data_IF_449849931134
#
_entry.id   IF_449849931134
#
_cell.length_a   1.000
_cell.length_b   1.000
_cell.length_c   1.000
_cell.angle_alpha   90.00
_cell.angle_beta   90.00
_cell.angle_gamma   90.00
#
_symmetry.space_group_name_H-M   'P 1'
#
loop_
_entity.id
_entity.type
_entity.pdbx_description
1 polymer ?
#
# COMPACT_ATOMS: atom_id res chain seq x y z
N UNK A 1 -22.33 13.58 -3.84
CA UNK A 1 -21.45 12.50 -4.73
C UNK A 1 -20.43 11.60 -4.02
N UNK A 2 -20.34 10.49 -3.90
CA UNK A 2 -19.17 9.71 -3.54
C UNK A 2 -18.12 10.08 -4.88
N UNK A 3 -17.00 10.13 -4.87
CA UNK A 3 -16.24 10.23 -5.69
C UNK A 3 -15.98 9.20 -6.36
N UNK A 4 -16.13 7.86 -5.77
CA UNK A 4 -16.24 6.56 -6.76
C UNK A 4 -17.32 6.31 -7.47
N UNK A 5 -16.54 5.16 -8.52
CA UNK A 5 -17.31 4.50 -9.01
C UNK A 5 -17.46 3.34 -9.01
N UNK A 6 -18.26 2.43 -7.93
CA UNK A 6 -18.11 1.38 -7.71
C UNK A 6 -18.33 0.30 -8.39
N UNK A 7 -18.69 0.69 -9.40
CA UNK A 7 -18.66 -0.65 -10.64
C UNK A 7 -17.22 -0.88 -11.37
N UNK A 8 -16.71 0.34 -11.31
CA UNK A 8 -15.18 0.49 -11.58
C UNK A 8 -14.10 -0.05 -11.10
N UNK A 9 -14.09 0.28 -9.78
CA UNK A 9 -13.36 -0.17 -8.55
C UNK A 9 -13.35 -2.04 -8.40
N UNK A 10 -15.08 -2.24 -8.37
CA UNK A 10 -15.44 -3.55 -8.67
C UNK A 10 -14.60 -4.33 -9.57
N UNK A 11 -14.86 -3.75 -10.81
CA UNK A 11 -13.59 -4.45 -12.26
C UNK A 11 -12.13 -4.45 -12.30
N UNK A 12 -11.59 -3.31 -11.17
CA UNK A 12 -10.25 -2.99 -10.79
C UNK A 12 -9.75 -3.97 -10.33
N UNK A 13 -10.84 -4.13 -9.09
CA UNK A 13 -9.94 -5.26 -8.42
C UNK A 13 -10.16 -6.52 -8.24
N UNK A 14 -11.09 -6.69 -8.95
CA UNK A 14 -11.35 -8.45 -9.38
C UNK A 14 -10.20 -9.16 -9.79
N UNK A 15 -9.69 -8.65 -10.53
CA UNK A 15 -7.51 -9.49 -10.44
C UNK A 15 -6.95 -9.45 -9.62
N UNK A 16 -7.15 -8.64 -8.89
CA UNK A 16 -6.25 -8.04 -7.48
C UNK A 16 -6.34 -9.02 -6.38
N UNK A 17 -8.06 -9.33 -6.19
CA UNK A 17 -8.28 -9.82 -5.60
C UNK A 17 -8.06 -11.39 -5.97
N UNK A 18 -8.12 -12.18 -6.66
CA UNK A 18 -8.26 -13.49 -7.47
C UNK A 18 -6.93 -13.36 -7.11
N UNK A 19 -5.93 -12.68 -7.45
CA UNK A 19 -4.41 -13.33 -6.98
C UNK A 19 -4.39 -13.94 -5.44
N UNK A 20 -5.11 -12.38 -4.85
CA UNK A 20 -4.77 -13.12 -2.92
C UNK A 20 -5.49 -14.24 -3.11
N UNK A 21 -6.07 -14.78 -3.25
CA UNK A 21 -7.30 -16.07 -3.36
C UNK A 21 -6.20 -17.18 -3.62
N UNK A 22 -5.69 -17.15 -5.01
CA UNK A 22 -4.31 -17.80 -5.64
C UNK A 22 -3.00 -17.77 -4.84
N UNK A 23 -2.64 -16.96 -4.38
CA UNK A 23 -1.38 -17.22 -3.24
C UNK A 23 -2.09 -17.79 -2.24
N UNK A 24 -3.66 -17.83 -1.61
CA UNK A 24 -4.23 -18.73 -0.46
C UNK A 24 -3.57 -20.12 -0.66
N UNK A 25 -4.04 -20.47 -2.22
CA UNK A 25 -4.16 -21.91 -2.47
C UNK A 25 -2.90 -22.25 -2.88
N UNK A 26 -1.85 -21.86 -2.73
CA UNK A 26 -0.74 -22.12 -4.03
C UNK A 26 -0.15 -22.48 -2.73
N UNK A 27 1.07 -23.86 -3.06
CA UNK A 27 1.72 -24.28 -1.88
C UNK A 27 3.14 -23.07 -1.92
N UNK A 28 3.61 -23.02 -0.33
CA UNK A 28 4.65 -21.98 -0.96
C UNK A 28 6.03 -22.59 -0.39
N UNK A 29 7.11 -21.93 -1.55
CA UNK A 29 8.18 -22.64 -1.36
C UNK A 29 9.06 -22.42 -0.62
N UNK A 30 9.53 -22.72 0.56
CA UNK A 30 10.40 -22.47 2.13
C UNK A 30 11.39 -22.00 1.49
N UNK A 31 12.18 -22.95 0.29
CA UNK A 31 13.98 -23.30 -0.04
C UNK A 31 14.09 -22.14 -1.36
N UNK A 32 13.33 -21.28 -1.67
CA UNK A 32 13.76 -20.04 -2.11
C UNK A 32 14.40 -19.02 -1.97
N UNK A 33 14.57 -19.21 -0.57
CA UNK A 33 15.89 -18.21 -0.14
C UNK A 33 16.36 -19.29 1.06
N UNK A 34 17.62 -18.81 0.79
CA UNK A 34 17.96 -19.52 2.39
C UNK A 34 17.48 -19.47 3.60
N UNK A 35 17.12 -20.53 3.84
CA UNK A 35 16.75 -20.91 5.79
C UNK A 35 18.19 -20.92 6.44
N UNK A 36 17.93 -20.18 7.40
CA UNK A 36 19.16 -19.71 8.18
C UNK A 36 19.07 -21.33 9.69
N UNK A 37 19.38 -22.42 9.97
CA UNK A 37 19.48 -23.16 10.64
C UNK A 37 19.36 -22.58 12.19
N UNK A 38 20.39 -22.30 12.40
CA UNK A 38 20.93 -20.83 13.64
C UNK A 38 19.51 -20.30 13.86
N UNK A 39 19.24 -19.34 13.46
CA UNK A 39 18.30 -18.76 13.62
C UNK A 39 16.42 -19.27 14.03
N UNK A 40 16.48 -20.09 12.71
CA UNK A 40 15.13 -20.65 13.06
C UNK A 40 15.30 -22.02 14.38
N UNK A 41 16.57 -22.54 15.11
CA UNK A 41 16.55 -22.92 16.10
C UNK A 41 16.71 -22.28 17.78
N UNK A 42 16.81 -21.29 17.10
CA UNK A 42 17.05 -20.22 18.41
C UNK A 42 15.31 -19.74 18.33
N UNK A 43 14.63 -18.99 17.40
CA UNK A 43 13.40 -18.94 17.49
C UNK A 43 12.37 -19.95 18.06
N UNK A 44 12.68 -21.53 17.80
CA UNK A 44 11.85 -22.26 17.77
C UNK A 44 11.80 -22.70 19.41
N UNK A 45 13.45 -22.89 19.70
CA UNK A 45 13.50 -22.82 20.88
C UNK A 45 12.36 -21.95 22.18
N UNK A 46 13.24 -20.52 21.56
CA UNK A 46 12.41 -19.42 22.53
C UNK A 46 11.05 -19.29 22.77
N UNK A 47 10.17 -19.50 21.53
CA UNK A 47 8.89 -19.75 21.65
C UNK A 47 8.07 -21.61 22.26
N UNK A 48 9.13 -22.09 22.50
CA UNK A 48 8.62 -23.25 23.07
C UNK A 48 8.05 -24.28 21.90
N UNK A 49 8.51 -24.30 20.62
CA UNK A 49 7.84 -24.73 19.40
C UNK A 49 8.90 -26.32 18.61
N UNK A 50 8.45 -27.07 17.90
CA UNK A 50 9.03 -27.82 17.05
C UNK A 50 9.75 -27.10 15.79
N UNK A 51 10.47 -27.44 15.66
CA UNK A 51 11.35 -26.89 13.68
C UNK A 51 10.03 -27.19 12.86
N UNK A 52 9.34 -28.43 12.86
CA UNK A 52 8.69 -28.62 11.95
C UNK A 52 7.23 -27.82 12.36
N UNK A 53 6.91 -27.48 13.36
CA UNK A 53 5.78 -26.33 13.92
C UNK A 53 6.74 -25.11 13.40
N UNK A 54 7.72 -24.23 13.38
CA UNK A 54 8.33 -23.33 12.70
C UNK A 54 8.54 -23.50 11.43
N UNK A 55 8.31 -24.38 10.60
CA UNK A 55 8.48 -24.39 9.37
C UNK A 55 6.87 -23.98 8.69
N UNK A 56 6.15 -24.40 9.08
CA UNK A 56 4.49 -24.07 8.93
C UNK A 56 4.84 -22.26 9.45
N UNK A 57 4.97 -22.06 10.93
CA UNK A 57 4.87 -20.83 10.99
C UNK A 57 5.83 -19.85 9.60
N UNK A 58 6.84 -20.68 9.63
CA UNK A 58 7.58 -19.52 8.03
C UNK A 58 7.07 -19.74 6.97
N UNK A 59 6.34 -20.71 6.68
CA UNK A 59 5.53 -20.50 5.41
C UNK A 59 3.93 -19.75 5.34
N UNK A 60 3.39 -19.52 6.38
CA UNK A 60 2.76 -18.57 6.80
C UNK A 60 2.99 -17.41 6.85
N UNK A 61 4.00 -16.82 7.01
CA UNK A 61 4.96 -15.74 7.38
C UNK A 61 5.44 -15.41 5.56
N UNK A 62 5.83 -15.97 4.68
CA UNK A 62 6.20 -15.45 3.46
C UNK A 62 4.70 -15.89 2.71
N UNK A 63 3.89 -16.71 3.15
CA UNK A 63 2.43 -16.54 1.77
C UNK A 63 1.91 -14.78 2.82
N UNK A 64 2.03 -14.71 4.27
CA UNK A 64 1.26 -13.22 4.57
C UNK A 64 2.46 -12.22 3.81
N UNK A 65 3.64 -11.94 3.63
CA UNK A 65 4.74 -11.14 3.01
C UNK A 65 4.39 -10.98 1.14
N UNK A 66 3.96 -12.19 0.77
CA UNK A 66 3.37 -11.68 -0.62
C UNK A 66 2.17 -11.17 -1.11
N UNK A 67 1.28 -11.50 0.14
CA UNK A 67 -0.45 -10.80 0.53
C UNK A 67 -0.09 -9.23 0.37
N UNK A 68 0.94 -9.20 1.56
CA UNK A 68 1.12 -7.41 1.97
C UNK A 68 1.51 -6.89 0.44
N UNK A 69 3.03 -7.32 -0.49
CA UNK A 69 2.66 -7.18 -1.42
C UNK A 69 1.78 -6.63 -2.61
N UNK A 70 0.68 -7.28 -2.48
CA UNK A 70 -0.45 -7.73 -3.78
C UNK A 70 -1.11 -6.11 -2.73
N UNK A 71 -1.77 -6.16 -1.77
CA UNK A 71 -1.97 -5.17 -0.83
C UNK A 71 -1.73 -3.68 -1.03
N UNK A 72 0.05 -3.52 -1.08
CA UNK A 72 0.29 -2.45 -1.57
C UNK A 72 -0.12 -2.01 -3.09
N UNK A 73 0.06 -2.69 -3.88
CA UNK A 73 -0.73 -2.22 -5.03
C UNK A 73 -2.58 -1.77 -5.21
N UNK A 74 -2.72 -2.09 -4.12
CA UNK A 74 -4.60 -1.59 -4.41
C UNK A 74 -4.95 -0.60 -4.28
N UNK A 75 -4.06 0.49 -3.58
CA UNK A 75 -4.30 1.84 -3.65
C UNK A 75 -4.34 2.59 -5.21
N UNK A 76 -2.84 2.30 -5.64
CA UNK A 76 -2.48 2.29 -7.18
C UNK A 76 -3.93 1.54 -8.30
N UNK A 77 -4.48 0.76 -7.81
CA UNK A 77 -5.68 -0.01 -8.79
C UNK A 77 -6.45 1.00 -8.49
N UNK A 78 -6.98 1.58 -7.13
CA UNK A 78 -7.95 2.34 -7.10
C UNK A 78 -8.01 3.83 -7.57
N UNK A 79 -7.07 4.42 -7.87
CA UNK A 79 -6.56 5.48 -7.64
C UNK A 79 -6.64 5.53 -9.29
N UNK A 80 -6.06 5.04 -9.81
CA UNK A 80 -6.58 4.32 -11.70
C UNK A 80 -7.43 4.58 -12.47
N UNK A 81 -8.68 4.26 -11.30
CA UNK A 81 -10.40 4.12 -11.50
C UNK A 81 -10.46 5.78 -11.68
N UNK A 82 -10.11 6.75 -10.64
CA UNK A 82 -10.53 8.26 -11.07
C UNK A 82 -10.19 8.75 -12.35
N UNK A 83 -10.85 9.55 -12.28
CA UNK A 83 -11.16 10.34 -13.88
C UNK A 83 -9.44 11.08 -13.53
N UNK A 84 -8.90 11.22 -15.16
CA UNK A 84 -7.87 11.97 -15.28
C UNK A 84 -6.39 11.48 -14.27
N UNK A 85 -6.77 10.16 -13.66
CA UNK A 85 -5.45 9.33 -13.06
C UNK A 85 -5.07 7.98 -13.92
N UNK A 86 -3.58 8.23 -14.26
CA UNK A 86 -2.99 7.15 -14.74
C UNK A 86 -2.66 6.15 -13.98
N UNK A 87 -2.49 5.21 -14.13
CA UNK A 87 -1.91 4.26 -12.92
C UNK A 87 -0.92 3.39 -14.13
N UNK A 88 0.36 3.89 -13.32
CA UNK A 88 1.52 3.75 -13.74
C UNK A 88 2.61 1.95 -13.10
N UNK A 89 1.96 1.17 -13.97
CA UNK A 89 2.00 -0.31 -13.22
C UNK A 89 3.47 -0.21 -12.64
N UNK A 90 3.81 -1.53 -11.86
CA UNK A 90 5.01 -2.05 -10.93
C UNK A 90 5.82 -1.84 -11.91
N UNK A 91 7.30 -1.25 -11.72
CA UNK A 91 8.52 -0.88 -12.78
C UNK A 91 8.60 -0.19 -13.13
N UNK A 92 8.19 1.21 -13.49
CA UNK A 92 8.00 2.51 -13.81
C UNK A 92 8.91 3.53 -12.62
N UNK A 93 9.47 4.33 -12.90
CA UNK A 93 10.20 5.33 -12.24
C UNK A 93 9.11 5.90 -10.65
N UNK A 94 7.82 5.80 -10.87
CA UNK A 94 6.48 6.16 -10.30
C UNK A 94 5.23 5.44 -10.44
N UNK A 95 4.57 5.10 -9.48
CA UNK A 95 3.19 4.38 -9.27
C UNK A 95 2.11 5.17 -10.19
N UNK A 96 1.99 6.38 -10.00
CA UNK A 96 0.64 6.82 -10.41
C UNK A 96 1.06 8.74 -10.68
N UNK A 97 0.20 9.20 -12.30
CA UNK A 97 0.12 10.27 -12.84
C UNK A 97 -1.05 10.94 -12.80
N UNK A 98 -1.42 12.20 -12.66
CA UNK A 98 -2.22 12.57 -12.63
C UNK A 98 -2.68 14.07 -13.91
N UNK A 99 -2.49 13.93 -15.27
CA UNK A 99 -2.28 15.03 -15.71
C UNK A 99 -2.90 16.49 -16.09
N UNK A 100 -4.58 16.35 -15.61
CA UNK A 100 -5.29 17.28 -15.26
C UNK A 100 -4.86 18.30 -13.88
N UNK A 101 -4.79 17.25 -12.89
CA UNK A 101 -3.58 17.97 -11.60
C UNK A 101 -2.58 18.53 -11.51
N UNK A 102 -1.54 17.99 -12.69
CA UNK A 102 -0.25 18.03 -12.86
C UNK A 102 0.74 17.32 -11.46
N UNK A 103 0.25 16.18 -11.35
CA UNK A 103 0.78 15.64 -10.44
C UNK A 103 1.46 13.61 -10.85
N UNK A 104 2.38 13.78 -10.32
CA UNK A 104 3.16 12.55 -9.82
C UNK A 104 3.18 12.06 -8.71
N UNK A 105 3.17 10.80 -8.65
CA UNK A 105 3.10 10.15 -6.71
C UNK A 105 3.80 9.00 -7.22
N UNK A 106 4.34 8.32 -5.83
CA UNK A 106 5.05 7.04 -5.65
C UNK A 106 4.19 6.93 -3.98
N UNK A 107 3.70 6.02 -4.11
CA UNK A 107 2.53 5.60 -2.79
C UNK A 107 2.86 4.52 -1.94
N UNK A 108 2.90 4.85 -0.47
CA UNK A 108 3.13 3.38 0.26
C UNK A 108 2.07 3.45 1.12
N UNK A 109 1.91 2.18 1.29
CA UNK A 109 0.63 1.58 2.52
C UNK A 109 1.20 2.31 3.70
N UNK A 110 2.30 2.18 4.22
CA UNK A 110 2.50 2.64 5.47
C UNK A 110 3.54 3.58 5.78
N UNK A 111 4.24 4.39 6.39
CA UNK A 111 5.23 5.02 6.40
C UNK A 111 6.35 5.03 6.72
N UNK A 112 6.31 3.57 7.34
CA UNK A 112 7.65 2.82 7.91
C UNK A 112 8.00 1.57 6.92
N UNK A 113 7.19 1.29 5.89
CA UNK A 113 8.18 0.94 4.77
C UNK A 113 9.40 0.88 3.78
N UNK A 114 9.65 1.88 4.34
CA UNK A 114 11.00 2.48 3.79
C UNK A 114 12.28 2.62 4.54
N UNK A 115 13.74 1.74 4.47
CA UNK A 115 14.73 1.58 4.78
C UNK A 115 14.89 3.53 4.29
N UNK A 116 16.07 3.94 5.42
CA UNK A 116 16.26 5.66 4.64
C UNK A 116 16.97 5.47 3.61
N UNK A 117 18.02 4.08 3.04
CA UNK A 117 17.91 4.48 1.44
C UNK A 117 17.05 4.65 0.40
N UNK A 118 15.80 4.10 1.10
CA UNK A 118 14.61 4.11 0.01
C UNK A 118 14.25 5.33 -0.27
N UNK A 119 13.86 5.95 0.95
CA UNK A 119 13.25 7.85 1.03
C UNK A 119 14.25 8.68 0.04
N UNK A 120 15.74 8.30 -0.33
CA UNK A 120 16.53 8.75 -0.65
C UNK A 120 16.07 8.94 -2.36
N UNK A 121 15.75 7.74 -2.72
CA UNK A 121 15.52 6.79 -4.15
C UNK A 121 14.53 7.59 -4.65
N UNK A 122 13.03 7.83 -3.68
CA UNK A 122 11.85 8.06 -4.14
C UNK A 122 12.16 9.69 -4.19
N UNK A 123 12.77 10.53 -3.51
CA UNK A 123 13.05 11.87 -4.29
C UNK A 123 13.90 11.86 -5.47
N UNK A 124 14.67 10.97 -5.50
CA UNK A 124 15.36 11.23 -6.93
C UNK A 124 15.01 10.94 -8.12
N UNK A 125 13.95 9.76 -7.77
CA UNK A 125 12.78 9.22 -8.85
C UNK A 125 11.93 10.55 -9.17
N UNK A 126 11.12 11.04 -8.17
CA UNK A 126 10.29 11.53 -8.12
C UNK A 126 10.89 13.52 -9.20
N UNK A 127 12.13 13.84 -8.85
CA UNK A 127 12.87 14.58 -9.58
C UNK A 127 13.13 14.57 -10.30
N UNK A 128 13.72 13.29 -10.90
CA UNK A 128 13.76 12.90 -12.11
C UNK A 128 12.61 13.09 -13.16
N UNK A 129 11.05 12.67 -12.60
CA UNK A 129 10.21 12.66 -13.55
C UNK A 129 9.76 14.77 -13.34
N UNK A 130 10.07 15.18 -12.64
CA UNK A 130 9.79 16.69 -12.87
C UNK A 130 10.45 17.48 -13.81
N UNK A 131 11.74 16.55 -14.63
CA UNK A 131 12.46 16.99 -15.27
C UNK A 131 11.85 16.84 -16.82
N UNK A 132 10.96 16.24 -16.42
CA UNK A 132 9.97 15.19 -17.55
C UNK A 132 8.88 16.20 -17.88
N UNK A 133 7.88 16.86 -16.61
CA UNK A 133 7.06 16.81 -16.68
C UNK A 133 6.71 17.94 -16.01
N UNK A 134 7.42 19.31 -17.01
CA UNK A 134 7.13 20.46 -16.00
C UNK A 134 6.35 21.11 -15.52
N UNK A 135 6.14 21.60 -13.99
CA UNK A 135 4.98 22.69 -13.65
C UNK A 135 4.29 21.43 -13.02
N UNK A 136 4.27 19.85 -12.80
CA UNK A 136 4.17 18.63 -11.84
C UNK A 136 4.52 19.43 -10.48
N UNK A 137 3.80 19.10 -9.85
CA UNK A 137 3.84 18.50 -8.61
C UNK A 137 4.31 17.02 -7.78
N UNK A 138 5.73 16.60 -7.30
CA UNK A 138 5.81 15.25 -7.14
C UNK A 138 5.52 14.86 -5.68
N UNK A 139 4.39 14.03 -5.49
CA UNK A 139 4.01 13.41 -4.20
C UNK A 139 5.11 12.25 -3.78
N UNK A 140 5.39 11.49 -2.39
CA UNK A 140 5.32 10.80 -1.57
C UNK A 140 4.40 10.41 -0.45
N UNK A 141 3.47 9.55 -1.12
CA UNK A 141 2.46 9.28 0.05
C UNK A 141 2.36 7.86 0.48
N UNK A 142 2.59 8.42 2.16
CA UNK A 142 1.82 7.43 3.11
C UNK A 142 0.67 7.31 3.14
N UNK A 143 -0.15 6.21 2.95
CA UNK A 143 -1.31 6.45 3.07
C UNK A 143 -2.32 6.22 4.03
N UNK A 144 -1.38 5.18 5.26
CA UNK A 144 -1.24 5.23 6.93
C UNK A 144 0.02 5.69 7.66
N UNK A 145 -0.38 7.25 7.70
CA UNK A 145 0.59 7.91 8.63
C UNK A 145 0.89 7.30 10.02
N UNK A 146 2.31 8.02 10.36
CA UNK A 146 2.52 7.93 11.76
C UNK A 146 1.94 8.31 12.75
N UNK A 147 0.91 9.26 12.10
CA UNK A 147 -0.11 10.16 13.29
C UNK A 147 -1.09 10.59 12.40
N UNK A 148 -2.48 10.80 13.38
CA UNK A 148 -3.45 11.34 12.35
C UNK A 148 -3.49 12.40 11.98
N UNK A 149 -2.32 13.40 12.48
CA UNK A 149 -2.13 14.79 12.46
C UNK A 149 -2.08 14.84 10.47
N UNK A 150 -2.66 15.34 9.68
CA UNK A 150 -3.20 15.70 8.08
C UNK A 150 -1.46 16.38 8.15
N UNK A 151 -0.76 15.92 7.18
CA UNK A 151 0.47 16.53 6.54
C UNK A 151 0.48 16.56 5.28
N UNK A 152 1.03 18.02 4.72
CA UNK A 152 1.94 17.97 3.05
C UNK A 152 2.99 19.05 3.46
N UNK A 153 3.87 18.73 3.66
CA UNK A 153 5.57 19.24 3.60
C UNK A 153 6.07 18.93 2.70
N UNK A 154 7.12 19.99 2.40
CA UNK A 154 8.52 19.20 1.12
C UNK A 154 8.78 18.22 2.03
N UNK A 155 9.82 17.62 0.80
CA UNK A 155 9.96 16.42 0.92
C UNK A 155 11.82 16.01 1.10
N UNK A 156 12.60 15.94 1.99
CA UNK A 156 13.77 16.43 2.09
C UNK A 156 14.64 15.21 2.75
N UNK A 157 14.68 14.13 2.42
CA UNK A 157 15.11 12.66 2.54
C UNK A 157 16.32 12.76 3.33
N UNK A 158 17.07 12.44 4.14
CA UNK A 158 18.12 11.84 4.61
C UNK A 158 19.24 10.99 3.62
N UNK A 159 20.35 11.61 3.70
CA UNK A 159 21.36 10.48 2.51
C UNK A 159 22.66 10.11 3.47
N UNK A 160 22.18 8.87 4.12
CA UNK A 160 23.27 8.69 4.96
C UNK A 160 24.74 7.53 4.54
N UNK A 161 24.73 7.84 3.00
CA UNK A 161 26.01 7.55 2.33
C UNK A 161 26.63 8.65 2.08
N UNK A 162 26.65 9.91 2.20
CA UNK A 162 26.69 11.20 1.56
C UNK A 162 27.63 11.19 2.37
N UNK A 163 28.89 11.77 1.19
CA UNK A 163 30.32 12.25 1.40
C UNK A 163 30.85 13.20 2.46
N UNK A 164 29.79 14.58 2.44
CA UNK A 164 29.98 15.57 3.43
C UNK A 164 28.46 15.61 4.16
N UNK A 165 28.81 16.68 4.99
CA UNK A 165 27.26 16.91 6.06
C UNK A 165 26.24 18.12 5.11
N UNK A 166 26.79 18.83 4.00
CA UNK A 166 26.04 19.33 3.13
C UNK A 166 25.38 18.59 2.34
N UNK A 167 25.78 17.41 1.99
CA UNK A 167 24.85 16.88 1.33
C UNK A 167 23.67 15.20 2.36
N UNK A 168 23.75 15.38 3.05
CA UNK A 168 23.37 14.36 4.27
C UNK A 168 21.68 14.38 4.00
N UNK A 169 21.53 15.82 3.37
CA UNK A 169 19.77 15.79 2.55
C UNK A 169 19.97 16.25 1.79
N UNK A 170 18.64 15.58 0.94
CA UNK A 170 18.34 16.13 -0.27
C UNK A 170 18.17 17.75 -0.48
N UNK A 171 18.32 18.41 -1.19
CA UNK A 171 17.93 19.55 -1.70
C UNK A 171 16.40 20.15 -1.44
N UNK A 172 16.02 20.87 -1.05
CA UNK A 172 14.40 21.43 -0.57
C UNK A 172 13.65 22.11 -2.14
N UNK A 173 13.00 21.10 -2.54
CA UNK A 173 12.51 21.14 -3.58
C UNK A 173 10.72 21.74 -3.08
N UNK A 174 10.14 22.57 -3.12
CA UNK A 174 8.96 22.90 -3.08
C UNK A 174 7.68 21.92 -4.33
N UNK A 175 8.36 21.47 -4.75
CA UNK A 175 7.50 21.05 -5.75
C UNK A 175 7.62 19.32 -5.46
N UNK A 176 8.56 19.28 -4.53
CA UNK A 176 8.55 17.56 -4.39
C UNK A 176 8.34 17.50 -2.50
N UNK A 177 7.21 16.94 -2.26
CA UNK A 177 6.41 16.83 -1.15
C UNK A 177 6.06 15.19 -0.35
N UNK A 178 6.12 15.28 0.71
CA UNK A 178 5.45 14.30 1.39
C UNK A 178 4.03 14.45 2.14
N UNK A 179 3.19 13.59 1.79
CA UNK A 179 1.59 13.81 2.31
C UNK A 179 1.46 12.63 3.16
N UNK A 180 0.12 12.79 3.65
CA UNK A 180 -0.63 11.91 4.36
C UNK A 180 -1.67 11.27 2.87
N UNK A 181 -2.35 10.20 3.52
CA UNK A 181 -3.17 9.27 2.33
C UNK A 181 -4.43 10.63 2.36
N UNK A 182 -5.20 10.62 3.56
CA UNK A 182 -6.15 11.74 3.45
C UNK A 182 -6.10 13.22 2.30
N UNK A 183 -5.20 13.73 2.92
CA UNK A 183 -4.71 14.89 1.89
C UNK A 183 -4.67 14.37 0.91
N UNK A 184 -3.48 13.73 -0.11
CA UNK A 184 -3.09 13.18 -1.23
C UNK A 184 -4.51 12.95 -1.92
N UNK A 185 -5.40 11.95 -1.35
CA UNK A 185 -7.13 11.73 -2.15
C UNK A 185 -7.81 13.14 -1.80
N UNK A 186 -7.90 13.58 -1.17
CA UNK A 186 -8.78 15.21 -1.20
C UNK A 186 -8.33 15.94 -2.61
N UNK A 187 -6.71 16.13 -2.90
CA UNK A 187 -6.00 16.94 -3.19
C UNK A 187 -6.68 16.41 -4.96
N UNK A 188 -6.86 14.48 -5.15
CA UNK A 188 -6.95 13.85 -6.15
C UNK A 188 -8.50 14.09 -6.26
N UNK A 189 -9.73 13.65 -5.26
CA UNK A 189 -11.39 13.99 -5.42
C UNK A 189 -11.85 15.20 -5.51
N UNK A 190 -11.00 15.87 -4.71
CA UNK A 190 -11.53 17.20 -4.34
C UNK A 190 -12.87 17.04 -3.24
N UNK A 191 -12.62 15.53 -2.61
CA UNK A 191 -13.40 15.42 -1.22
C UNK A 191 -12.65 14.72 -0.47
N UNK A 192 -12.59 16.11 1.23
CA UNK A 192 -11.83 15.55 2.34
C UNK A 192 -12.09 14.27 2.89
N UNK A 193 -13.52 14.03 2.52
CA UNK A 193 -13.93 12.41 3.21
C UNK A 193 -13.46 11.16 2.44
N UNK A 194 -12.88 11.36 1.10
CA UNK A 194 -12.68 10.18 -0.13
C UNK A 194 -12.31 9.22 0.85
N UNK A 195 -11.10 9.25 1.59
CA UNK A 195 -10.16 7.94 1.95
C UNK A 195 -10.62 7.61 2.49
N UNK A 196 -11.91 7.95 3.73
CA UNK A 196 -13.10 7.35 4.80
C UNK A 196 -14.14 6.84 4.09
N UNK A 197 -14.48 7.36 3.13
CA UNK A 197 -15.85 6.45 2.23
C UNK A 197 -15.11 5.20 1.57
N UNK A 198 -13.90 5.45 0.74
CA UNK A 198 -13.41 4.18 0.19
C UNK A 198 -13.03 3.33 1.23
N UNK A 199 -12.66 3.25 2.32
CA UNK A 199 -12.54 2.45 3.28
C UNK A 199 -13.39 1.49 3.92
N UNK A 200 -14.66 2.47 4.01
CA UNK A 200 -16.19 1.89 3.87
C UNK A 200 -16.88 0.81 3.21
N UNK A 201 -16.45 1.35 1.63
CA UNK A 201 -17.13 0.72 0.68
C UNK A 201 -16.30 -0.14 0.36
N UNK A 202 -14.92 -0.95 0.91
CA UNK A 202 -14.27 -1.82 0.32
C UNK A 202 -14.70 -3.11 1.08
N UNK A 203 -15.00 -3.78 2.07
CA UNK A 203 -15.19 -4.66 2.35
C UNK A 203 -17.18 -5.38 1.56
N UNK A 204 -17.31 -4.40 1.04
CA UNK A 204 -18.80 -4.58 0.37
C UNK A 204 -18.16 -5.10 -1.22
N UNK A 205 -17.22 -4.03 -1.43
CA UNK A 205 -16.88 -4.44 -2.85
C UNK A 205 -16.04 -5.83 -3.04
N UNK A 206 -15.41 -5.92 -2.52
CA UNK A 206 -14.65 -7.41 -1.72
C UNK A 206 -15.58 -8.38 -1.88
N UNK A 207 -17.09 -8.66 -0.98
CA UNK A 207 -17.54 -9.55 -0.69
C UNK A 207 -17.77 -10.06 -2.16
N UNK A 208 -18.78 -8.80 -2.41
CA UNK A 208 -19.05 -8.98 -3.76
C UNK A 208 -18.32 -9.68 -5.24
N UNK A 209 -17.55 -9.44 -5.13
CA UNK A 209 -15.94 -10.14 -5.63
C UNK A 209 -15.72 -11.43 -5.54
N UNK A 210 -15.53 -11.36 -3.79
CA UNK A 210 -15.47 -13.01 -4.25
C UNK A 210 -16.74 -14.25 -4.36
N UNK A 211 -18.32 -13.50 -3.82
CA UNK A 211 -19.27 -14.24 -4.24
C UNK A 211 -19.17 -14.19 -5.86
N UNK A 212 -19.44 -12.97 -6.47
CA UNK A 212 -19.91 -12.98 -7.88
C UNK A 212 -18.86 -14.01 -8.70
N UNK A 213 -17.96 -14.30 -8.29
CA UNK A 213 -16.56 -15.01 -8.79
C UNK A 213 -16.31 -16.56 -8.83
N UNK A 214 -17.46 -16.62 -7.19
CA UNK A 214 -16.96 -17.74 -6.37
C UNK A 214 -15.93 -18.63 -6.20
N UNK A 215 -14.97 -17.73 -5.52
CA UNK A 215 -13.46 -17.16 -4.86
C UNK A 215 -13.36 -18.28 -4.13
N UNK A 216 -14.58 -18.16 -3.24
CA UNK A 216 -14.51 -18.78 -1.70
C UNK A 216 -15.65 -19.58 -1.56
N UNK A 217 -15.69 -20.69 -0.55
CA UNK A 217 -17.38 -21.39 -0.52
C UNK A 217 -18.46 -20.82 0.37
N UNK A 218 -19.43 -21.05 -0.13
CA UNK A 218 -20.44 -20.36 0.80
C UNK A 218 -20.35 -20.39 2.16
N UNK A 219 -20.12 -21.21 2.95
CA UNK A 219 -19.52 -21.67 3.99
C UNK A 219 -19.13 -20.51 4.88
N UNK A 220 -17.77 -20.18 4.14
CA UNK A 220 -16.67 -19.28 4.09
C UNK A 220 -17.37 -17.26 4.31
N UNK A 221 -17.95 -17.52 2.79
CA UNK A 221 -18.48 -16.28 2.43
C UNK A 221 -19.53 -15.44 3.89
N UNK A 222 -20.75 -16.28 4.22
CA UNK A 222 -21.30 -16.43 5.48
C UNK A 222 -20.93 -15.47 6.45
N UNK A 223 -19.76 -16.13 6.73
CA UNK A 223 -19.01 -15.63 8.09
C UNK A 223 -18.33 -14.29 7.84
N UNK A 224 -18.21 -13.79 6.35
CA UNK A 224 -17.53 -12.56 6.08
C UNK A 224 -18.19 -11.73 5.76
N UNK A 225 -19.64 -11.94 5.24
CA UNK A 225 -20.84 -11.02 4.92
C UNK A 225 -20.53 -9.48 5.70
N UNK A 226 -20.68 -9.47 6.69
CA UNK A 226 -20.99 -8.49 7.76
C UNK A 226 -19.65 -7.67 8.30
N UNK A 227 -17.94 -7.78 7.96
CA UNK A 227 -17.05 -8.19 8.19
C UNK A 227 -16.66 -6.64 8.63
N UNK A 228 -16.99 -5.53 8.08
CA UNK A 228 -17.21 -3.84 8.36
C UNK A 228 -17.89 -3.64 9.80
N UNK A 229 -18.74 -4.28 10.28
CA UNK A 229 -19.66 -4.53 11.55
C UNK A 229 -19.23 -5.18 12.83
N UNK A 230 -17.83 -5.48 12.58
CA UNK A 230 -17.09 -6.23 13.68
C UNK A 230 -16.42 -5.06 14.58
N UNK A 231 -16.16 -5.50 15.50
CA UNK A 231 -16.08 -4.46 17.01
C UNK A 231 -14.32 -4.66 16.45
N UNK A 232 -13.20 -5.45 15.70
CA UNK A 232 -11.90 -5.30 15.64
C UNK A 232 -11.67 -4.25 14.10
N UNK A 233 -13.09 -4.46 12.97
CA UNK A 233 -13.25 -3.49 11.99
C UNK A 233 -12.94 -2.18 12.62
N UNK A 234 -14.45 -1.77 13.42
CA UNK A 234 -14.40 -0.43 13.81
C UNK A 234 -13.12 0.30 14.71
N UNK A 235 -12.45 -0.45 15.70
CA UNK A 235 -11.29 -0.69 16.42
C UNK A 235 -10.12 0.24 15.48
N UNK A 236 -9.88 -0.82 14.29
CA UNK A 236 -8.89 -0.28 13.13
C UNK A 236 -9.09 0.56 12.66
N UNK A 237 -10.57 1.16 11.92
CA UNK A 237 -10.70 2.29 11.20
C UNK A 237 -10.44 3.70 12.16
N UNK A 238 -11.36 3.47 13.54
CA UNK A 238 -11.02 4.68 13.94
C UNK A 238 -9.18 5.23 14.32
N UNK A 239 -8.16 3.95 14.91
CA UNK A 239 -7.61 4.42 15.04
C UNK A 239 -6.75 4.88 13.72
N UNK A 240 -6.97 4.21 12.79
CA UNK A 240 -6.29 4.89 11.56
C UNK A 240 -6.94 6.31 10.71
N UNK A 241 -8.12 6.83 11.27
CA UNK A 241 -9.21 7.89 10.53
C UNK A 241 -9.65 8.83 11.61
N UNK A 242 -9.72 8.35 12.74
CA UNK A 242 -10.41 8.81 14.00
C UNK A 242 -9.65 9.95 14.71
#
# INVERSE_FOLDING_TARGET
>A
MSPFNRQKIKQALTPVIQKLIDIEKEPVDLYKNTLDCFSATFDAMTQGITLDDWVKQEASRKRQKSKQNVVGEIHQVILGTLAGVENLKTGKVVDTLCHEKKIVAEIKNKHNTTKGNHKKNIYDDLERMLDIYEGYTGYYVEILPKSTKPYNECFSPSDNNAATDALKKRPINEKIRVIDGASFYEIITGDGEALKTLYALLPQVIYEILDENELLPQAQLTQIKDIEHSDYFHVFFEKAYG
#
